data_IF_085348293173
#
_entry.id   IF_085348293173
#
_cell.length_a   1.000
_cell.length_b   1.000
_cell.length_c   1.000
_cell.angle_alpha   90.00
_cell.angle_beta   90.00
_cell.angle_gamma   90.00
#
_symmetry.space_group_name_H-M   'P 1'
#
loop_
_entity.id
_entity.type
_entity.pdbx_description
1 polymer ?
#
# COMPACT_ATOMS: atom_id res chain seq x y z
N UNK A 1 11.15 -6.57 -1.35
CA UNK A 1 12.08 -5.71 -1.63
C UNK A 1 11.89 -4.39 -0.88
N UNK A 2 10.59 -3.14 -0.85
CA UNK A 2 10.67 -2.31 -0.03
C UNK A 2 10.47 -2.54 1.24
N UNK A 3 10.31 -3.09 2.38
CA UNK A 3 9.94 -3.83 3.29
C UNK A 3 11.81 -3.78 4.21
N UNK A 4 12.63 -4.65 2.82
CA UNK A 4 13.76 -4.93 3.18
C UNK A 4 15.11 -3.62 3.38
N UNK A 5 14.54 -2.74 2.24
CA UNK A 5 15.48 -1.57 2.27
C UNK A 5 15.38 -1.07 3.51
N UNK A 6 13.82 -0.27 4.12
CA UNK A 6 13.60 -0.02 5.43
C UNK A 6 14.03 -0.78 6.43
N UNK A 7 14.11 -2.23 6.43
CA UNK A 7 14.82 -3.01 7.35
C UNK A 7 16.14 -3.04 7.72
N UNK A 8 17.11 -2.22 7.19
CA UNK A 8 18.49 -1.61 6.97
C UNK A 8 18.54 -0.52 7.61
N UNK A 9 17.67 0.27 7.50
CA UNK A 9 17.57 1.84 7.98
C UNK A 9 17.69 1.70 9.45
N UNK A 10 18.42 2.40 10.00
CA UNK A 10 18.49 2.80 11.78
C UNK A 10 17.23 3.52 12.30
N UNK A 11 16.49 4.28 11.27
CA UNK A 11 15.61 5.14 11.81
C UNK A 11 14.55 4.52 12.27
N UNK A 12 13.69 5.11 13.43
CA UNK A 12 12.23 4.74 14.23
C UNK A 12 11.35 4.89 13.70
N UNK A 13 11.08 6.12 12.59
CA UNK A 13 10.09 6.51 11.87
C UNK A 13 10.32 5.93 10.18
N UNK A 14 10.43 4.74 10.01
CA UNK A 14 10.11 3.81 9.02
C UNK A 14 8.85 4.26 8.49
N UNK A 15 8.66 4.51 7.15
CA UNK A 15 7.07 4.87 6.23
C UNK A 15 7.05 4.62 4.78
N UNK A 16 6.60 3.91 4.40
CA UNK A 16 5.91 3.63 3.07
C UNK A 16 4.85 4.43 2.36
N UNK A 17 5.51 4.90 0.87
CA UNK A 17 4.32 6.17 0.61
C UNK A 17 4.05 4.71 -0.56
N UNK A 18 2.40 4.11 -0.75
CA UNK A 18 2.19 3.35 -2.19
C UNK A 18 1.18 3.55 -3.14
N UNK A 19 1.49 4.16 -4.22
CA UNK A 19 0.83 4.75 -5.34
C UNK A 19 0.47 3.82 -6.41
N UNK A 20 -1.16 2.83 -6.49
CA UNK A 20 -1.40 2.67 -7.21
C UNK A 20 -2.80 2.77 -7.67
N UNK A 21 -3.46 2.18 -8.98
CA UNK A 21 -4.42 2.76 -9.94
C UNK A 21 -5.15 1.35 -9.63
N UNK A 22 -4.61 0.16 -8.99
CA UNK A 22 -5.28 -1.03 -9.78
C UNK A 22 -4.99 -2.34 -8.39
N UNK A 23 -5.74 -3.58 -8.81
CA UNK A 23 -5.56 -4.41 -7.65
C UNK A 23 -4.46 -5.63 -7.68
N UNK A 24 -4.08 -5.96 -6.63
CA UNK A 24 -2.95 -6.68 -6.74
C UNK A 24 -3.79 -8.23 -7.64
N UNK A 25 -2.85 -8.40 -9.00
CA UNK A 25 -2.55 -9.41 -9.98
C UNK A 25 -1.47 -10.35 -10.12
N UNK A 26 -0.32 -10.04 -9.11
CA UNK A 26 0.84 -10.90 -8.55
C UNK A 26 0.92 -10.87 -7.74
N UNK A 27 1.44 -12.06 -7.36
CA UNK A 27 2.38 -12.66 -5.73
C UNK A 27 3.06 -13.81 -5.85
N UNK A 28 3.77 -13.64 -5.02
CA UNK A 28 5.09 -14.65 -4.75
C UNK A 28 4.45 -15.55 -3.72
N UNK A 29 4.89 -16.78 -3.98
CA UNK A 29 4.35 -18.25 -3.56
C UNK A 29 5.33 -18.97 -3.51
N UNK A 30 6.26 -19.39 -2.36
CA UNK A 30 7.23 -20.70 -2.43
C UNK A 30 8.27 -20.10 -3.17
N UNK A 31 8.84 -18.82 -3.85
CA UNK A 31 9.34 -18.09 -4.14
C UNK A 31 9.14 -18.35 -6.41
N UNK A 32 8.40 -18.89 -5.79
CA UNK A 32 8.13 -18.78 -7.51
C UNK A 32 6.66 -17.06 -8.17
N UNK A 33 6.99 -16.45 -8.73
CA UNK A 33 5.50 -15.18 -9.19
C UNK A 33 4.64 -15.89 -9.81
N UNK A 34 3.65 -15.66 -9.49
CA UNK A 34 2.29 -16.09 -10.34
C UNK A 34 1.22 -14.81 -10.33
N UNK A 35 0.53 -14.90 -11.71
CA UNK A 35 -0.10 -13.63 -12.20
C UNK A 35 -1.17 -14.61 -12.53
N UNK A 36 -2.39 -13.62 -11.42
CA UNK A 36 -3.43 -14.08 -12.04
C UNK A 36 -4.97 -12.77 -12.70
N UNK A 37 -5.34 -12.88 -13.96
CA UNK A 37 -6.51 -11.96 -14.21
C UNK A 37 -7.57 -12.27 -13.31
N UNK A 38 -8.25 -11.24 -12.70
CA UNK A 38 -9.14 -10.96 -11.93
C UNK A 38 -10.45 -11.33 -12.97
N UNK A 39 -10.63 -12.95 -13.03
CA UNK A 39 -11.98 -13.14 -13.84
C UNK A 39 -13.42 -13.34 -13.13
N UNK A 40 -13.21 -12.72 -11.49
CA UNK A 40 -13.65 -13.21 -10.36
C UNK A 40 -15.55 -11.86 -10.38
N UNK A 41 -16.50 -12.35 -10.29
CA UNK A 41 -17.56 -11.45 -9.78
C UNK A 41 -16.72 -10.04 -8.78
N UNK A 42 -16.24 -8.68 -9.12
CA UNK A 42 -15.88 -7.69 -8.41
C UNK A 42 -14.58 -7.22 -8.63
N UNK A 43 -14.25 -8.42 -9.46
CA UNK A 43 -12.51 -8.22 -9.83
C UNK A 43 -11.48 -8.22 -9.29
N UNK A 44 -11.31 -8.70 -8.25
CA UNK A 44 -10.14 -9.09 -7.48
C UNK A 44 -9.61 -9.98 -7.25
N UNK A 45 -8.44 -10.46 -7.56
CA UNK A 45 -7.77 -11.85 -6.91
C UNK A 45 -7.53 -12.24 -6.48
N UNK A 46 -8.31 -13.20 -5.62
CA UNK A 46 -8.52 -14.20 -4.11
C UNK A 46 -7.14 -14.15 -3.43
N UNK A 47 -6.49 -14.83 -4.15
CA UNK A 47 -4.88 -15.49 -3.76
C UNK A 47 -3.67 -14.10 -3.70
N UNK A 48 -3.72 -13.06 -4.73
CA UNK A 48 -3.30 -12.34 -4.71
C UNK A 48 -3.42 -10.80 -3.36
N UNK A 49 -4.91 -10.97 -3.48
CA UNK A 49 -5.23 -10.27 -2.07
C UNK A 49 -4.92 -11.00 -1.15
N UNK A 50 -4.89 -11.94 -0.97
CA UNK A 50 -4.45 -12.62 0.52
C UNK A 50 -3.10 -12.33 0.96
N UNK A 51 -2.59 -12.96 -0.24
CA UNK A 51 -0.70 -12.61 -0.29
C UNK A 51 -0.29 -11.24 -0.14
N UNK A 52 -0.71 -10.62 -0.67
CA UNK A 52 -0.59 -8.76 -0.37
C UNK A 52 -0.63 -8.40 0.83
N UNK A 53 -2.06 -8.96 1.55
CA UNK A 53 -2.54 -8.46 2.95
C UNK A 53 -1.32 -9.19 3.81
N UNK A 54 -0.71 -10.18 3.88
CA UNK A 54 -0.11 -11.28 4.25
C UNK A 54 1.56 -10.21 4.25
N UNK A 55 1.53 -9.62 3.29
CA UNK A 55 2.82 -9.06 3.03
C UNK A 55 2.75 -7.35 3.93
N UNK A 56 1.43 -7.14 3.50
CA UNK A 56 1.02 -5.82 4.60
C UNK A 56 1.20 -5.94 6.06
N UNK A 57 0.72 -6.81 6.38
CA UNK A 57 0.63 -7.62 7.93
C UNK A 57 2.33 -7.62 8.37
N UNK A 58 3.11 -8.43 7.53
CA UNK A 58 4.89 -8.74 7.98
C UNK A 58 5.39 -7.17 7.76
N UNK A 59 4.80 -6.51 7.30
CA UNK A 59 5.59 -4.87 6.90
C UNK A 59 4.58 -4.27 8.29
N UNK A 60 3.57 -4.19 8.63
CA UNK A 60 3.10 -3.67 9.96
C UNK A 60 3.99 -4.06 11.16
N UNK A 61 4.60 -5.74 11.51
CA UNK A 61 5.19 -6.14 12.17
C UNK A 61 6.73 -5.38 12.40
N UNK A 62 7.58 -4.85 11.36
CA UNK A 62 8.70 -4.31 11.24
C UNK A 62 8.72 -2.61 11.90
N UNK A 63 7.42 -2.39 12.27
CA UNK A 63 7.13 -1.17 12.21
C UNK A 63 6.71 0.47 11.30
N UNK A 64 7.00 -0.24 9.70
CA UNK A 64 6.65 0.54 8.65
C UNK A 64 5.16 1.13 8.41
N UNK A 65 5.10 2.12 8.83
CA UNK A 65 3.72 3.16 8.31
C UNK A 65 3.58 2.69 6.89
N UNK A 66 2.47 2.54 6.25
CA UNK A 66 1.77 2.50 4.87
C UNK A 66 1.05 3.75 4.53
N UNK A 67 1.52 4.63 3.81
CA UNK A 67 0.09 5.11 3.37
C UNK A 67 0.14 5.10 1.89
N UNK A 68 -1.27 5.06 1.19
CA UNK A 68 -1.24 4.53 0.14
C UNK A 68 -2.49 5.57 -0.76
N UNK A 69 -1.93 5.66 -1.48
CA UNK A 69 -2.28 6.77 -2.57
C UNK A 69 -3.24 5.85 -3.86
N UNK A 70 -4.34 6.00 -3.43
CA UNK A 70 -5.72 4.76 -5.05
C UNK A 70 -5.63 6.03 -5.85
N UNK A 71 -5.56 5.53 -7.04
CA UNK A 71 -6.19 6.64 -8.09
C UNK A 71 -7.63 5.65 -8.75
N UNK A 72 -7.99 4.47 -8.46
CA UNK A 72 -9.36 3.61 -8.76
C UNK A 72 -9.83 3.81 -7.42
N UNK A 73 -11.59 4.14 -7.33
CA UNK A 73 -12.18 4.51 -6.23
C UNK A 73 -13.48 3.18 -6.33
N UNK A 74 -13.10 2.23 -7.29
CA UNK A 74 -14.02 0.98 -7.01
C UNK A 74 -14.64 0.11 -5.47
N UNK A 75 -15.95 -0.21 -5.74
CA UNK A 75 -16.23 -0.80 -4.24
C UNK A 75 -15.42 -1.93 -3.72
N UNK A 76 -14.84 -2.80 -4.70
CA UNK A 76 -14.21 -3.60 -4.38
C UNK A 76 -12.47 -3.05 -3.96
N UNK A 77 -12.14 -2.45 -4.47
CA UNK A 77 -10.92 -1.73 -4.15
C UNK A 77 -10.80 -1.06 -3.13
N UNK A 78 -11.52 -0.18 -2.91
CA UNK A 78 -12.14 0.27 -1.30
C UNK A 78 -11.85 -0.33 -0.24
N UNK A 79 -12.66 -1.61 -0.61
CA UNK A 79 -12.83 -2.72 0.77
C UNK A 79 -11.33 -3.19 1.19
N UNK A 80 -10.53 -3.25 -0.19
CA UNK A 80 -9.36 -4.03 0.07
C UNK A 80 -8.39 -2.63 0.54
N UNK A 81 -8.08 -1.20 0.26
CA UNK A 81 -7.82 -0.62 0.99
C UNK A 81 -7.98 -0.50 2.34
N UNK A 82 -9.11 -0.04 2.63
CA UNK A 82 -9.72 -0.09 3.78
C UNK A 82 -9.29 -1.67 4.87
N UNK A 83 -9.18 -2.70 4.45
CA UNK A 83 -8.09 -4.18 5.23
C UNK A 83 -6.90 -3.87 5.34
N UNK A 84 -6.40 -3.38 4.34
CA UNK A 84 -4.61 -2.68 4.29
C UNK A 84 -4.40 -2.10 5.55
N UNK A 85 -5.24 -0.69 5.30
CA UNK A 85 -5.31 0.16 6.50
C UNK A 85 -5.62 -0.17 7.67
N UNK A 86 -6.42 -1.02 7.78
CA UNK A 86 -6.72 -1.46 9.15
C UNK A 86 -5.51 -2.75 9.75
N UNK A 87 -4.80 -3.12 9.09
CA UNK A 87 -3.82 -4.10 9.09
C UNK A 87 -2.27 -3.27 9.81
N UNK A 88 -2.21 -1.79 9.05
CA UNK A 88 -1.07 -1.13 9.10
C UNK A 88 -1.32 -0.54 9.56
N UNK A 89 -2.61 0.10 9.82
CA UNK A 89 -2.83 1.82 10.74
C UNK A 89 -1.88 2.93 9.84
N UNK A 90 -2.07 3.09 8.97
CA UNK A 90 -1.43 4.20 7.92
C UNK A 90 -2.60 4.79 7.44
N UNK A 91 -2.28 5.67 6.58
CA UNK A 91 -3.71 6.31 5.82
C UNK A 91 -3.45 6.13 4.20
N UNK A 92 -5.00 5.83 4.07
CA UNK A 92 -5.59 6.13 2.46
C UNK A 92 -5.99 7.42 1.90
N UNK A 93 -5.81 7.57 0.94
CA UNK A 93 -6.13 8.93 0.21
C UNK A 93 -6.24 8.50 -1.20
N UNK A 94 -7.59 8.77 -1.67
CA UNK A 94 -8.59 8.45 -2.81
C UNK A 94 -8.19 9.32 -3.63
N UNK A 95 -7.82 9.58 -4.45
CA UNK A 95 -7.18 11.24 -5.84
C UNK A 95 -7.35 10.21 -7.03
N UNK A 96 -7.69 11.13 -7.69
CA UNK A 96 -7.72 11.26 -9.31
C UNK A 96 -6.20 11.34 -9.64
N UNK A 97 -5.38 10.96 -10.81
CA UNK A 97 -4.17 11.49 -10.99
C UNK A 97 -3.53 12.85 -11.31
N UNK A 98 -4.88 13.40 -11.03
CA UNK A 98 -4.26 15.28 -11.71
C UNK A 98 -4.48 16.09 -9.92
N UNK A 99 -4.85 15.18 -9.37
CA UNK A 99 -4.61 15.91 -7.96
C UNK A 99 -3.49 15.07 -7.12
N UNK A 100 -3.15 14.16 -7.43
CA UNK A 100 -2.05 13.30 -6.96
C UNK A 100 -1.10 14.32 -6.44
N UNK A 101 -0.45 15.01 -7.47
CA UNK A 101 0.70 15.69 -7.22
C UNK A 101 0.73 16.76 -5.77
N UNK A 102 -0.28 16.88 -5.61
CA UNK A 102 -0.95 18.71 -5.00
C UNK A 102 -0.68 17.85 -3.25
N UNK A 103 -1.49 16.50 -3.19
CA UNK A 103 -1.24 15.88 -2.26
C UNK A 103 -0.29 15.29 -1.52
N UNK A 104 0.73 14.92 -2.30
CA UNK A 104 2.31 14.77 -2.22
C UNK A 104 3.17 15.72 -1.68
N UNK A 105 2.87 16.58 -2.48
CA UNK A 105 3.68 17.59 -1.95
C UNK A 105 3.11 18.53 -0.78
N UNK A 106 2.11 19.09 -0.04
CA UNK A 106 1.62 18.91 1.20
C UNK A 106 1.71 17.97 1.91
N UNK A 107 2.10 16.18 1.67
CA UNK A 107 2.34 15.70 3.12
C UNK A 107 3.97 15.43 3.03
N UNK A 108 4.63 15.45 2.26
CA UNK A 108 6.10 15.69 2.02
C UNK A 108 7.13 17.15 2.89
N UNK A 109 6.13 18.48 2.53
CA UNK A 109 6.25 19.50 3.18
C UNK A 109 5.96 19.70 4.88
N UNK A 110 4.90 19.08 4.51
CA UNK A 110 4.36 18.86 6.17
C UNK A 110 5.37 18.38 7.35
N UNK A 111 5.99 16.84 7.00
CA UNK A 111 6.72 16.33 7.76
C UNK A 111 8.17 16.67 7.87
N UNK A 112 8.57 18.23 7.11
CA UNK A 112 9.65 18.71 7.35
C UNK A 112 9.43 19.87 8.33
N UNK A 113 8.41 19.95 8.55
CA UNK A 113 8.16 21.23 9.97
C UNK A 113 7.77 20.96 10.91
N UNK A 114 8.36 19.78 11.22
CA UNK A 114 8.64 19.40 12.90
C UNK A 114 10.16 18.75 13.14
N UNK A 115 10.78 20.57 13.06
CA UNK A 115 12.29 20.24 14.13
C UNK A 115 11.84 21.09 15.04
N UNK A 116 11.81 21.16 16.06
CA UNK A 116 12.13 22.02 16.62
C UNK A 116 13.23 22.78 17.39
#
# INVERSE_FOLDING_TARGET
MGRDLLGRERAANKSMIVITDGQPTAYFADGKLFCEWPMSLGGLSTRATVETLGEVERVTRKGIVINTFMLDDSPALRAFVEKMTRINRGRAFYTTPGELGRFLLVDHVGRKRRVI
#
